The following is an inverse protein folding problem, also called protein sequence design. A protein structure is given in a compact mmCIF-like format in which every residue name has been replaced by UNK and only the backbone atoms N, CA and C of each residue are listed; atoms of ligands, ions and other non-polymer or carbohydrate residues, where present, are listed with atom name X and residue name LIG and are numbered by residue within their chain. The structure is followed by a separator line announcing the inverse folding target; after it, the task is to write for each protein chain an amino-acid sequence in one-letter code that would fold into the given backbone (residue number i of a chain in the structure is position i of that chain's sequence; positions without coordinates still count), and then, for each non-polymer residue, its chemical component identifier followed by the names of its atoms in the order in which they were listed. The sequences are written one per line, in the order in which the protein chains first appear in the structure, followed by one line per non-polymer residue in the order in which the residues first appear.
data_IF_068806046716
#
_entry.id   IF_068806046716
#
_cell.length_a   1.000
_cell.length_b   1.000
_cell.length_c   1.000
_cell.angle_alpha   90.00
_cell.angle_beta   90.00
_cell.angle_gamma   90.00
#
_symmetry.space_group_name_H-M   'P 1'
#
loop_
_entity.id
_entity.type
_entity.pdbx_description
1 polymer ?
#
# COMPACT_ATOMS: atom_id res chain seq x y z
N UNK A 1 -9.72 3.35 13.67
CA UNK A 1 -9.02 2.74 13.17
C UNK A 1 -8.31 3.76 12.00
N UNK A 2 -9.28 4.42 11.10
CA UNK A 2 -8.25 5.09 10.18
C UNK A 2 -6.70 6.42 10.28
N UNK A 3 -7.37 6.88 11.13
CA UNK A 3 -5.97 7.62 12.29
C UNK A 3 -4.79 6.58 12.21
N UNK A 4 -4.87 5.87 13.01
CA UNK A 4 -3.86 5.40 13.79
C UNK A 4 -3.26 4.86 12.52
N UNK A 5 -4.04 3.94 11.39
CA UNK A 5 -3.23 3.00 10.18
C UNK A 5 -2.78 4.36 9.60
N UNK A 6 -3.21 5.52 9.57
CA UNK A 6 -1.97 6.72 8.55
C UNK A 6 -1.18 7.25 9.77
N UNK A 7 -1.19 7.06 10.91
CA UNK A 7 -0.12 7.65 12.19
C UNK A 7 1.14 6.83 11.48
N UNK A 8 0.56 5.39 12.11
CA UNK A 8 1.52 4.17 12.13
C UNK A 8 2.65 4.12 10.86
N UNK A 9 1.62 4.62 9.62
CA UNK A 9 2.47 4.32 8.35
C UNK A 9 2.97 5.46 8.41
N UNK A 10 2.80 6.37 8.62
CA UNK A 10 3.41 7.84 8.13
C UNK A 10 5.16 7.73 9.24
N UNK A 11 5.01 7.57 10.25
CA UNK A 11 5.72 7.16 11.49
C UNK A 11 7.13 6.14 11.16
N UNK A 12 6.34 5.62 10.65
CA UNK A 12 7.27 4.34 10.25
C UNK A 12 7.85 4.24 8.52
N UNK A 13 6.82 4.95 7.91
CA UNK A 13 7.85 4.97 6.55
C UNK A 13 8.36 6.15 5.95
N UNK A 14 8.02 7.23 6.49
CA UNK A 14 8.04 8.47 6.14
C UNK A 14 9.91 8.85 6.94
N UNK A 15 10.93 8.94 6.43
CA UNK A 15 11.85 9.47 6.70
C UNK A 15 12.29 11.22 6.09
N UNK A 16 12.70 11.83 7.13
CA UNK A 16 12.88 12.98 6.53
C UNK A 16 13.90 14.02 6.90
N UNK A 17 14.78 14.94 6.62
CA UNK A 17 16.15 16.00 7.17
C UNK A 17 15.81 16.52 8.67
N UNK A 18 14.35 17.08 8.90
CA UNK A 18 13.48 18.30 9.35
C UNK A 18 12.63 17.20 10.10
N UNK A 19 12.05 17.87 11.25
CA UNK A 19 11.25 17.09 11.78
C UNK A 19 9.92 17.88 10.79
N UNK A 20 9.62 19.01 10.59
CA UNK A 20 9.02 19.96 9.86
C UNK A 20 8.27 18.92 8.88
N UNK A 21 8.87 18.39 7.81
CA UNK A 21 8.44 17.30 6.75
C UNK A 21 6.93 16.28 7.13
N UNK A 22 7.45 15.69 8.62
CA UNK A 22 6.08 14.99 9.37
C UNK A 22 5.45 15.74 9.68
N UNK A 23 5.29 16.67 9.67
CA UNK A 23 3.87 18.04 10.08
C UNK A 23 3.22 17.75 9.08
N UNK A 24 3.80 18.68 7.19
CA UNK A 24 3.82 18.43 6.10
C UNK A 24 3.03 17.31 5.91
N UNK A 25 3.54 16.08 5.97
CA UNK A 25 3.08 14.65 5.77
C UNK A 25 1.58 14.99 6.71
N UNK A 26 1.50 14.61 7.72
CA UNK A 26 0.69 14.80 8.50
C UNK A 26 -0.46 15.74 8.31
N UNK A 27 -0.67 16.90 7.71
CA UNK A 27 -1.52 17.67 7.22
C UNK A 27 -1.65 17.41 6.04
N UNK A 28 -0.84 16.91 4.88
CA UNK A 28 -1.44 16.17 3.91
C UNK A 28 -2.17 14.97 3.87
N UNK A 29 -1.89 14.34 4.92
CA UNK A 29 -2.71 13.05 4.95
C UNK A 29 -4.30 13.47 5.42
N UNK A 30 -4.23 14.53 6.61
CA UNK A 30 -5.58 14.65 7.03
C UNK A 30 -6.34 15.39 5.74
N UNK A 31 -5.70 16.21 5.37
CA UNK A 31 -6.50 17.37 4.34
C UNK A 31 -6.82 16.16 2.98
N UNK A 32 -5.75 16.00 2.44
CA UNK A 32 -6.47 14.85 1.33
C UNK A 32 -7.86 13.89 2.00
N UNK A 33 -8.02 13.39 3.09
CA UNK A 33 -9.03 12.76 3.09
C UNK A 33 -10.42 13.20 3.44
N UNK A 34 -10.26 14.61 3.51
CA UNK A 34 -11.42 15.67 3.32
C UNK A 34 -11.39 16.22 2.26
N UNK A 35 -10.78 16.68 1.50
CA UNK A 35 -10.50 17.36 0.17
C UNK A 35 -10.85 16.32 -1.04
N UNK A 36 -10.30 15.17 -1.02
CA UNK A 36 -10.40 14.76 -2.44
C UNK A 36 -11.06 13.51 -1.80
N UNK A 37 -12.42 13.25 -2.14
CA UNK A 37 -13.66 12.42 -1.33
C UNK A 37 -14.51 12.66 -2.99
N UNK A 38 -14.97 11.16 -3.24
CA UNK A 38 -16.11 10.88 -3.95
C UNK A 38 -17.14 10.03 -3.18
N UNK A 39 -18.69 10.44 -3.55
CA UNK A 39 -19.52 9.73 -3.04
C UNK A 39 -19.36 8.87 -1.14
N UNK A 40 -18.96 10.31 -0.56
CA UNK A 40 -18.68 10.11 0.74
C UNK A 40 -17.59 9.17 1.51
N UNK A 41 -16.45 8.23 0.29
CA UNK A 41 -15.37 7.94 0.33
C UNK A 41 -14.30 8.63 0.23
N UNK A 42 -13.09 8.75 0.59
CA UNK A 42 -11.68 9.39 0.15
C UNK A 42 -11.48 8.79 -0.82
N UNK A 43 -10.76 9.55 -2.12
CA UNK A 43 -10.33 9.23 -2.90
C UNK A 43 -9.16 8.24 -2.77
N UNK A 44 -8.26 8.75 -2.73
CA UNK A 44 -6.81 8.21 -2.15
C UNK A 44 -6.79 8.06 -0.65
N UNK A 45 -5.80 6.82 -0.36
CA UNK A 45 -5.25 6.45 0.66
C UNK A 45 -4.35 7.52 1.52
N UNK A 46 -5.13 8.35 2.48
CA UNK A 46 -4.31 9.17 3.44
C UNK A 46 -2.85 9.71 3.62
N UNK A 47 -2.32 8.50 4.29
CA UNK A 47 -0.71 8.27 4.35
C UNK A 47 0.29 7.88 2.79
N UNK A 48 -0.53 6.86 1.80
CA UNK A 48 -0.02 6.75 0.90
C UNK A 48 0.13 8.58 -0.16
N UNK A 49 -0.91 9.07 -0.41
CA UNK A 49 -1.15 10.37 -0.88
C UNK A 49 0.27 11.29 -0.35
N UNK A 50 0.20 11.38 1.03
CA UNK A 50 0.98 12.43 1.55
C UNK A 50 2.51 11.61 1.18
N UNK A 51 2.77 10.52 1.44
CA UNK A 51 4.26 10.10 1.17
C UNK A 51 4.67 10.44 0.43
N UNK A 52 3.86 10.01 -0.88
CA UNK A 52 4.16 9.92 -2.95
C UNK A 52 4.35 11.44 -2.97
N UNK A 53 3.57 12.41 -2.34
CA UNK A 53 4.03 13.44 -2.62
C UNK A 53 4.55 14.39 -2.34
N UNK A 54 4.94 14.19 -1.10
CA UNK A 54 6.22 14.96 -0.42
C UNK A 54 7.71 13.85 -0.98
N UNK A 55 7.74 13.05 -1.37
CA UNK A 55 8.82 12.26 -2.28
C UNK A 55 9.23 12.91 -3.44
N UNK A 56 7.72 13.33 -4.29
CA UNK A 56 7.76 14.31 -6.09
C UNK A 56 8.44 15.42 -5.55
N UNK A 57 7.69 16.36 -3.72
CA UNK A 57 8.02 17.53 -4.10
C UNK A 57 9.21 17.88 -3.37
N UNK A 58 10.33 16.91 -2.63
CA UNK A 58 11.54 17.41 -2.17
C UNK A 58 12.06 16.16 -2.19
N UNK A 59 13.42 16.75 -2.12
CA UNK A 59 14.66 15.22 -2.29
C UNK A 59 14.67 15.19 -0.67
N UNK A 60 14.34 16.02 0.16
CA UNK A 60 14.80 16.08 1.71
C UNK A 60 13.56 14.86 2.25
N UNK A 61 13.17 14.19 1.75
CA UNK A 61 11.80 13.11 2.20
C UNK A 61 12.24 11.85 1.66
N UNK A 62 12.23 10.74 2.22
CA UNK A 62 12.22 8.87 1.62
C UNK A 62 11.83 8.20 2.16
N UNK A 63 11.78 7.24 1.53
CA UNK A 63 10.83 5.52 2.68
C UNK A 63 11.83 4.98 3.34
N UNK A 64 12.33 4.44 4.62
CA UNK A 64 12.81 3.73 5.04
C UNK A 64 12.19 2.31 4.42
N UNK A 65 13.01 1.86 3.08
CA UNK A 65 13.14 0.76 2.82
C UNK A 65 13.77 -0.18 3.05
N UNK A 66 14.36 -1.22 3.93
CA UNK A 66 15.39 -2.01 4.58
C UNK A 66 15.81 -1.73 5.86
N UNK A 67 15.36 -0.51 6.61
CA UNK A 67 16.06 -0.19 7.33
C UNK A 67 15.82 -1.35 9.25
N UNK A 68 14.11 -1.99 8.45
CA UNK A 68 13.98 -2.83 9.26
C UNK A 68 14.50 -4.06 9.74
N UNK A 69 15.19 -4.42 10.48
CA UNK A 69 15.63 -5.90 10.74
C UNK A 69 14.66 -6.79 10.93
N UNK A 70 14.78 -7.70 10.62
CA UNK A 70 14.59 -9.10 10.88
C UNK A 70 13.05 -9.11 11.93
N UNK A 71 13.40 -8.41 13.24
CA UNK A 71 12.61 -8.88 14.33
C UNK A 71 11.09 -7.76 13.91
N UNK A 72 11.37 -6.59 13.54
CA UNK A 72 10.15 -5.47 13.17
C UNK A 72 9.34 -6.41 12.23
N UNK A 73 10.06 -6.95 10.77
CA UNK A 73 9.46 -7.41 10.08
C UNK A 73 8.62 -8.12 10.38
N UNK A 74 9.40 -10.00 11.39
CA UNK A 74 8.65 -10.85 11.80
C UNK A 74 7.18 -10.08 12.63
N UNK A 75 7.31 -8.82 13.41
CA UNK A 75 6.50 -8.25 13.95
C UNK A 75 4.81 -7.63 13.01
N UNK A 76 5.38 -6.79 12.01
CA UNK A 76 4.57 -6.51 10.75
C UNK A 76 3.96 -7.78 10.38
N UNK A 77 4.28 -8.53 10.18
CA UNK A 77 4.29 -9.66 9.25
C UNK A 77 2.94 -10.67 10.27
N UNK A 78 3.37 -10.65 11.79
CA UNK A 78 2.38 -11.02 12.82
C UNK A 78 1.07 -10.34 12.81
N UNK A 79 1.26 -9.29 12.85
CA UNK A 79 0.34 -8.13 12.94
C UNK A 79 -0.69 -8.37 11.51
N UNK A 80 -0.42 -8.51 9.86
CA UNK A 80 -1.09 -8.63 9.03
C UNK A 80 -1.53 -10.28 9.10
N UNK A 81 -1.02 -11.10 9.60
CA UNK A 81 -1.61 -12.27 9.79
C UNK A 81 -2.92 -12.32 10.70
N UNK A 82 -2.81 -11.35 11.83
CA UNK A 82 -3.67 -11.09 12.82
C UNK A 82 -4.81 -10.57 12.08
N UNK A 83 -4.69 -9.24 11.45
CA UNK A 83 -5.49 -8.88 10.54
C UNK A 83 -5.98 -9.59 9.41
N UNK A 84 -5.99 -10.80 8.97
CA UNK A 84 -6.34 -11.55 7.81
C UNK A 84 -7.39 -12.46 9.04
N UNK A 85 -6.71 -12.87 10.52
CA UNK A 85 -7.91 -13.41 11.03
C UNK A 85 -8.98 -12.64 11.78
N UNK A 86 -9.23 -11.23 11.79
CA UNK A 86 -9.96 -10.34 12.25
C UNK A 86 -11.17 -10.05 11.77
N UNK A 87 -10.49 -9.50 10.38
CA UNK A 87 -11.00 -9.10 9.00
C UNK A 87 -11.42 -10.27 8.30
N UNK A 88 -10.82 -11.10 8.05
CA UNK A 88 -11.38 -11.90 7.34
C UNK A 88 -10.46 -12.02 5.82
N UNK A 89 -10.51 -12.78 4.81
CA UNK A 89 -9.77 -13.14 3.68
C UNK A 89 -10.71 -12.42 3.02
N UNK A 90 -12.02 -12.14 2.63
CA UNK A 90 -12.25 -11.35 1.79
C UNK A 90 -12.41 -9.79 1.80
N UNK A 91 -12.26 -9.91 3.22
CA UNK A 91 -11.70 -8.19 3.29
C UNK A 91 -10.59 -7.98 2.57
N UNK A 92 -9.67 -8.97 2.63
CA UNK A 92 -8.27 -8.41 2.34
C UNK A 92 -7.44 -9.24 1.02
N UNK A 93 -8.71 -9.26 0.22
CA UNK A 93 -8.85 -9.85 -0.85
C UNK A 93 -7.48 -8.94 -1.74
N UNK A 94 -7.78 -7.77 -1.69
CA UNK A 94 -6.85 -6.87 -2.55
C UNK A 94 -5.39 -6.99 -1.93
N UNK A 95 -5.49 -6.80 -0.90
CA UNK A 95 -3.90 -6.74 -0.70
C UNK A 95 -3.12 -8.02 -1.15
N UNK A 96 -4.19 -9.03 -0.36
CA UNK A 96 -3.62 -10.38 -0.37
C UNK A 96 -3.02 -11.23 -1.78
N UNK A 97 -4.04 -10.47 -2.74
CA UNK A 97 -4.19 -10.90 -4.46
C UNK A 97 -2.21 -10.13 -4.50
N UNK A 98 -2.22 -8.80 -4.21
CA UNK A 98 -1.34 -7.90 -4.46
C UNK A 98 0.08 -8.68 -3.94
N UNK A 99 0.12 -9.30 -2.82
CA UNK A 99 1.07 -9.83 -2.18
C UNK A 99 1.51 -11.35 -2.96
N UNK A 100 0.71 -12.02 -3.31
CA UNK A 100 1.03 -13.04 -3.75
C UNK A 100 1.44 -12.77 -5.16
N UNK A 101 0.78 -12.10 -6.09
CA UNK A 101 1.27 -11.80 -7.49
C UNK A 101 2.58 -11.38 -7.28
N UNK A 102 2.93 -10.25 -6.56
CA UNK A 102 4.18 -9.47 -6.42
C UNK A 102 5.43 -10.17 -5.93
N UNK A 103 4.60 -11.54 -5.41
CA UNK A 103 6.00 -12.23 -4.63
C UNK A 103 6.16 -13.35 -5.90
N UNK A 104 5.15 -13.78 -6.65
CA UNK A 104 5.34 -15.07 -7.73
C UNK A 104 5.79 -13.98 -9.08
N UNK A 105 6.18 -12.82 -9.11
CA UNK A 105 6.75 -11.88 -10.31
C UNK A 105 8.48 -11.73 -9.74
N UNK A 106 8.49 -11.16 -8.18
CA UNK A 106 9.96 -11.68 -7.46
C UNK A 106 10.64 -12.87 -7.84
N UNK A 107 10.00 -13.87 -7.41
CA UNK A 107 10.57 -15.33 -7.54
C UNK A 107 10.85 -15.53 -9.10
N UNK A 108 9.72 -15.59 -9.86
CA UNK A 108 10.24 -15.59 -11.24
C UNK A 108 11.01 -14.94 -12.17
N UNK A 109 11.11 -13.42 -11.80
CA UNK A 109 12.10 -12.78 -12.14
C UNK A 109 13.64 -13.28 -11.53
N UNK A 110 14.17 -13.73 -10.00
CA UNK A 110 15.22 -14.56 -9.88
C UNK A 110 14.98 -15.79 -10.93
N UNK A 111 14.08 -16.33 -10.75
CA UNK A 111 14.52 -17.60 -11.33
C UNK A 111 15.05 -17.41 -12.89
N UNK A 112 14.20 -16.70 -13.98
CA UNK A 112 14.76 -16.40 -15.07
C UNK A 112 16.06 -15.31 -14.98
N UNK A 113 16.89 -14.98 -14.48
CA UNK A 113 17.88 -14.13 -14.50
C UNK A 113 19.08 -15.13 -13.77
N UNK A 114 18.75 -16.47 -13.04
CA UNK A 114 19.27 -17.72 -12.79
C UNK A 114 20.41 -17.05 -11.15
N UNK A 115 19.09 -16.12 -10.62
CA UNK A 115 19.85 -15.27 -9.14
C UNK A 115 19.25 -16.45 -8.14
N UNK A 116 19.97 -16.52 -7.09
CA UNK A 116 20.08 -16.99 -5.72
C UNK A 116 18.73 -16.82 -4.88
N UNK A 117 18.18 -17.65 -4.20
CA UNK A 117 16.91 -17.51 -3.40
C UNK A 117 17.13 -16.18 -2.32
N UNK A 118 18.44 -16.07 -2.15
CA UNK A 118 18.49 -15.15 -0.64
C UNK A 118 18.01 -13.85 -1.51
N UNK A 119 18.16 -13.43 -2.91
CA UNK A 119 17.97 -12.20 -2.87
C UNK A 119 16.64 -11.79 -3.18
N UNK A 120 15.58 -12.78 -3.72
CA UNK A 120 14.43 -12.46 -3.62
C UNK A 120 13.27 -12.53 -2.11
N UNK A 121 13.77 -13.39 -1.28
CA UNK A 121 13.66 -13.50 -0.10
C UNK A 121 13.92 -11.97 0.73
N UNK A 122 15.02 -12.09 0.42
CA UNK A 122 15.18 -10.35 1.25
C UNK A 122 14.61 -9.22 0.44
N UNK A 123 14.13 -9.17 -0.85
CA UNK A 123 13.49 -8.32 -1.28
C UNK A 123 11.98 -8.62 -0.88
N UNK A 124 11.32 -9.27 -0.51
CA UNK A 124 10.35 -9.53 0.40
C UNK A 124 10.28 -9.48 1.69
N UNK A 125 11.71 -9.82 2.13
CA UNK A 125 12.02 -8.85 3.91
C UNK A 125 12.02 -7.25 4.23
N UNK A 126 10.75 -6.71 3.05
CA UNK A 126 11.20 -5.21 3.46
C UNK A 126 9.91 -4.97 4.37
N UNK A 127 9.84 -4.29 5.22
CA UNK A 127 8.95 -3.48 6.17
C UNK A 127 7.89 -2.84 5.25
N UNK A 128 8.43 -1.63 4.16
CA UNK A 128 7.33 -0.95 3.45
C UNK A 128 6.68 -1.64 2.53
N UNK A 129 6.94 -2.88 2.22
CA UNK A 129 6.14 -3.79 1.85
C UNK A 129 4.96 -4.23 2.57
N UNK A 130 5.15 -4.81 3.59
CA UNK A 130 4.23 -5.24 4.44
C UNK A 130 3.19 -4.12 5.14
N UNK A 131 3.89 -3.33 5.58
CA UNK A 131 2.89 -1.95 5.60
C UNK A 131 1.97 -1.07 4.62
N UNK A 132 2.70 -1.09 3.71
CA UNK A 132 1.92 -1.00 2.36
C UNK A 132 0.61 -1.90 1.93
N UNK A 133 0.75 -3.62 1.89
CA UNK A 133 0.07 -4.83 2.04
C UNK A 133 -0.98 -4.53 2.94
N UNK A 134 -0.31 -4.68 4.14
CA UNK A 134 -1.56 -4.63 5.30
C UNK A 134 -2.21 -3.18 5.75
N UNK A 135 -1.52 -2.38 5.70
CA UNK A 135 -2.25 -0.92 6.55
C UNK A 135 -2.33 0.05 5.32
N UNK A 136 -1.94 0.05 4.40
CA UNK A 136 -2.28 0.62 3.18
C UNK A 136 -3.53 0.42 2.19
N UNK A 137 -3.06 -0.58 1.57
CA UNK A 137 -3.87 -1.18 0.41
C UNK A 137 -5.23 -1.70 0.95
N UNK A 138 -4.80 -2.29 2.37
CA UNK A 138 -6.30 -2.82 3.43
C UNK A 138 -7.70 -1.69 3.44
N UNK A 139 -7.31 -0.72 3.21
CA UNK A 139 -8.07 0.42 3.51
C UNK A 139 -10.08 0.20 2.76
N UNK A 140 -10.73 0.00 3.48
CA UNK A 140 -11.52 -0.57 2.66
C UNK A 140 -12.09 0.64 1.59
N UNK A 141 -12.32 1.69 1.66
CA UNK A 141 -12.61 3.24 1.70
C UNK A 141 -11.98 3.28 -0.10
N UNK A 142 -10.88 2.67 -0.10
CA UNK A 142 -9.95 3.22 -1.10
C UNK A 142 -9.66 1.96 -1.79
N UNK A 143 -10.49 0.85 -1.14
CA UNK A 143 -10.67 -0.87 -2.22
C UNK A 143 -11.82 -0.82 -3.24
N UNK A 144 -11.65 -1.63 -4.47
CA UNK A 144 -13.27 -2.14 -4.95
C UNK A 144 -13.54 -3.16 -3.75
N UNK A 145 -15.11 -2.66 -4.58
CA UNK A 145 -16.12 -3.22 -3.28
C UNK A 145 -16.61 -5.06 -3.91
N UNK A 146 -16.95 -5.21 -5.34
CA UNK A 146 -16.77 -6.39 -6.07
C UNK A 146 -15.46 -7.30 -6.04
N UNK A 147 -15.67 -8.48 -5.48
CA UNK A 147 -14.58 -9.60 -5.53
C UNK A 147 -13.84 -9.55 -6.67
N UNK A 148 -13.83 -9.93 -7.60
CA UNK A 148 -13.61 -9.71 -8.72
C UNK A 148 -12.88 -8.47 -8.90
N UNK A 149 -13.48 -7.61 -8.56
CA UNK A 149 -12.45 -6.16 -9.41
C UNK A 149 -11.28 -6.12 -7.92
N UNK A 150 -11.54 -6.52 -6.77
CA UNK A 150 -10.40 -6.40 -5.66
C UNK A 150 -9.37 -7.53 -6.28
N UNK A 151 -9.42 -8.95 -6.65
CA UNK A 151 -8.37 -9.72 -7.50
C UNK A 151 -7.65 -8.64 -8.30
N UNK A 152 -8.97 -8.23 -9.47
CA UNK A 152 -7.93 -7.88 -11.19
C UNK A 152 -7.24 -6.78 -10.35
N UNK A 153 -7.76 -5.09 -9.79
CA UNK A 153 -7.16 -4.62 -8.88
C UNK A 153 -5.85 -4.64 -8.16
N UNK A 154 -5.84 -5.70 -7.21
CA UNK A 154 -4.85 -6.03 -6.35
C UNK A 154 -3.69 -6.77 -7.63
N UNK A 155 -3.66 -7.42 -8.92
CA UNK A 155 -3.00 -7.95 -9.69
C UNK A 155 -1.97 -6.78 -10.63
N UNK A 156 -3.25 -5.99 -10.87
CA UNK A 156 -2.60 -4.82 -11.83
C UNK A 156 -1.82 -4.17 -10.90
N UNK A 157 -1.73 -3.46 -9.88
CA UNK A 157 -1.28 -3.29 -8.64
C UNK A 157 0.51 -3.77 -8.76
N UNK A 158 0.21 -5.14 -7.98
CA UNK A 158 1.67 -6.35 -8.15
C UNK A 158 2.26 -5.76 -9.51
N UNK A 159 1.39 -5.74 -10.72
CA UNK A 159 2.30 -6.10 -11.80
C UNK A 159 2.62 -4.89 -12.29
N UNK A 160 1.86 -3.04 -12.12
CA UNK A 160 2.77 -2.22 -12.43
C UNK A 160 3.63 -1.88 -11.49
N UNK A 161 3.85 -2.08 -10.10
CA UNK A 161 5.12 -2.35 -9.25
C UNK A 161 6.19 -2.64 -9.55
N UNK A 162 5.91 -3.81 -9.94
CA UNK A 162 7.04 -4.98 -10.12
C UNK A 162 7.36 -4.44 -12.02
N UNK A 163 6.62 -3.85 -12.79
CA UNK A 163 7.08 -3.18 -14.05
C UNK A 163 7.99 -1.97 -13.34
N UNK A 164 7.10 -0.84 -12.82
CA UNK A 164 7.91 0.08 -12.50
C UNK A 164 9.50 0.18 -11.62
N UNK A 165 9.46 -0.57 -10.38
CA UNK A 165 10.87 -1.26 -9.81
C UNK A 165 11.96 -1.62 -10.61
N UNK A 166 11.28 -2.52 -11.91
CA UNK A 166 12.36 -2.87 -12.88
C UNK A 166 12.83 -3.04 -13.50
N UNK A 167 11.89 -2.56 -14.66
CA UNK A 167 11.91 -1.66 -16.03
C UNK A 167 12.27 0.07 -16.09
N UNK A 168 12.14 0.78 -14.93
CA UNK A 168 11.88 2.11 -14.47
C UNK A 168 13.24 2.38 -13.53
N UNK A 169 13.35 1.49 -12.60
CA UNK A 169 14.37 1.58 -11.39
C UNK A 169 13.83 2.54 -10.22
N UNK A 170 12.29 2.34 -10.31
CA UNK A 170 11.86 3.30 -9.47
C UNK A 170 11.73 2.84 -7.65
N UNK A 171 12.31 2.90 -6.64
CA UNK A 171 12.32 2.33 -5.70
C UNK A 171 11.21 2.27 -4.53
N UNK A 172 10.68 1.36 -4.14
CA UNK A 172 9.60 1.45 -3.58
C UNK A 172 7.45 1.59 -4.43
N UNK A 173 8.31 0.83 -5.55
CA UNK A 173 7.14 1.55 -6.63
C UNK A 173 6.11 1.07 -6.00
N UNK A 174 5.59 0.22 -5.77
CA UNK A 174 4.55 0.19 -5.08
C UNK A 174 3.51 1.44 -4.29
N UNK A 175 4.20 2.25 -3.81
CA UNK A 175 3.50 3.16 -3.02
C UNK A 175 3.15 4.32 -4.15
N UNK A 176 3.89 4.35 -5.40
CA UNK A 176 3.31 5.18 -6.28
C UNK A 176 2.24 4.75 -7.41
N UNK A 177 2.16 3.33 -7.74
CA UNK A 177 1.29 2.57 -8.25
C UNK A 177 0.24 2.71 -7.28
N UNK A 178 -0.25 2.44 -6.16
CA UNK A 178 -1.40 2.65 -5.31
C UNK A 178 -1.98 4.19 -5.61
N UNK A 179 -0.99 5.04 -5.32
CA UNK A 179 -1.33 6.70 -5.77
C UNK A 179 -2.37 6.47 -7.19
N UNK A 180 -1.70 6.30 -7.90
CA UNK A 180 -2.05 6.74 -9.17
C UNK A 180 -3.12 5.60 -9.75
N UNK A 181 -3.27 4.46 -9.26
CA UNK A 181 -4.33 3.40 -9.50
C UNK A 181 -6.02 3.87 -8.49
N UNK A 182 -5.18 4.49 -7.38
CA UNK A 182 -6.75 5.03 -6.80
C UNK A 182 -7.78 5.37 -6.95
N UNK A 183 -8.05 6.64 -8.28
CA UNK A 183 -9.08 7.13 -8.47
C UNK A 183 -9.77 6.14 -9.66
N UNK A 184 -8.70 5.07 -10.21
CA UNK A 184 -9.85 4.17 -11.32
C UNK A 184 -10.89 3.00 -10.29
N UNK A 185 -10.35 2.93 -9.27
CA UNK A 185 -11.79 2.22 -8.02
C UNK A 185 -12.96 3.10 -8.02
N UNK A 186 -12.97 4.21 -7.98
CA UNK A 186 -14.31 4.95 -8.97
C UNK A 186 -14.82 4.28 -9.85
N UNK A 187 -13.96 4.31 -11.08
CA UNK A 187 -14.70 3.57 -12.13
C UNK A 187 -14.84 2.12 -12.33
N UNK A 188 -14.31 1.45 -11.63
CA UNK A 188 -14.25 -0.38 -10.76
C UNK A 188 -15.86 -0.07 -10.18
N UNK A 189 -15.84 1.07 -9.24
CA UNK A 189 -16.76 0.45 -8.08
C UNK A 189 -18.60 0.99 -9.20
N UNK A 190 -18.12 1.77 -10.29
CA UNK A 190 -19.24 2.07 -11.32
C UNK A 190 -19.67 0.96 -12.22
N UNK A 191 -18.68 0.36 -12.70
CA UNK A 191 -19.11 -0.96 -13.63
C UNK A 191 -19.14 -2.60 -12.90
N UNK A 192 -18.48 -2.47 -11.87
CA UNK A 192 -18.52 -3.65 -11.02
C UNK A 192 -18.94 -3.48 -9.70
N UNK A 193 -20.98 -3.55 -9.25
CA UNK A 193 -21.75 -3.46 -8.09
C UNK A 193 -21.17 -3.94 -7.49
N UNK A 194 -21.20 -3.97 -5.98
CA UNK A 194 -20.61 -4.25 -4.92
C UNK A 194 -21.28 -3.87 -3.25
N UNK A 195 -21.35 -4.87 -2.45
CA UNK A 195 -21.57 -3.87 -1.06
C UNK A 195 -21.02 -2.25 -0.84
N UNK A 196 -21.75 -1.81 -0.10
CA UNK A 196 -20.98 -0.45 0.14
C UNK A 196 -20.43 -0.93 1.96
N UNK A 197 -19.48 -0.80 2.05
CA UNK A 197 -18.68 -0.47 3.26
C UNK A 197 -19.05 0.73 4.42
N UNK A 198 -19.68 -0.28 5.16
CA UNK A 198 -20.89 0.48 5.96
C UNK A 198 -20.06 0.99 7.10
N UNK A 199 -19.88 2.29 8.11
CA UNK A 199 -19.27 2.15 9.45
C UNK A 199 -20.86 1.44 10.15
N UNK A 200 -20.78 0.17 11.16
CA UNK A 200 -21.83 0.23 12.14
C UNK A 200 -21.98 1.39 12.52
N UNK A 201 -23.28 2.23 12.32
CA UNK A 201 -23.46 2.95 13.48
C UNK A 201 -24.01 3.00 14.83
N UNK A 202 -23.20 2.79 15.86
CA UNK A 202 -23.54 2.63 17.14
C UNK A 202 -23.98 3.85 17.67
#
# INVERSE_FOLDING_TARGET
LSAINTSFSLVLLLHANHWLWFVVAAALAIGSKFVLRWQSSHLFNPSNIAIVALILLSDNVWVASGQWGQTLWLALLLAGFGLIAFLGVGRLLTSLTFLVVYSALLLGRALWLGDGWAIPLHQLQNGALLIFTFFMLSDPMTTPRHGLARLLYGASLAFAAWLLQFFYYIPNAFLYTLALASPFVVILNQRLQGERYQWVNK
#
